data_IF_016201258551
#
_entry.id   IF_016201258551
#
_cell.length_a   1.000
_cell.length_b   1.000
_cell.length_c   1.000
_cell.angle_alpha   90.00
_cell.angle_beta   90.00
_cell.angle_gamma   90.00
#
_symmetry.space_group_name_H-M   'P 1'
#
loop_
_entity.id
_entity.type
_entity.pdbx_description
1 polymer ?
#
# COMPACT_ATOMS: atom_id res chain seq x y z
N UNK A 1 4.84 25.20 0.05
CA UNK A 1 5.84 24.05 0.82
C UNK A 1 5.13 23.30 1.38
N UNK A 2 4.90 23.06 2.41
CA UNK A 2 3.90 22.52 3.15
C UNK A 2 2.95 21.09 2.42
N UNK A 3 1.64 21.97 1.70
CA UNK A 3 1.38 20.86 0.56
C UNK A 3 1.74 20.25 -0.35
N UNK A 4 2.60 20.38 -1.08
CA UNK A 4 3.58 19.25 -1.98
C UNK A 4 4.43 18.03 -1.15
N UNK A 5 4.81 18.88 0.29
CA UNK A 5 5.24 17.51 1.23
C UNK A 5 3.76 16.82 1.12
N UNK A 6 2.95 17.07 2.02
CA UNK A 6 1.42 16.21 2.25
C UNK A 6 1.30 15.27 1.10
N UNK A 7 1.52 15.78 -0.29
CA UNK A 7 0.72 15.05 -0.98
C UNK A 7 2.05 13.79 -1.49
N UNK A 8 3.00 14.51 -1.36
CA UNK A 8 4.46 13.44 -1.62
C UNK A 8 3.82 12.18 -0.60
N UNK A 9 3.85 12.70 0.38
CA UNK A 9 3.46 12.46 1.76
C UNK A 9 2.32 10.68 1.79
N UNK A 10 1.50 11.31 1.28
CA UNK A 10 0.51 10.20 0.51
C UNK A 10 0.34 9.53 -0.15
N UNK A 11 1.49 9.87 -1.22
CA UNK A 11 1.50 9.15 -2.55
C UNK A 11 2.77 8.03 -2.11
N UNK A 12 3.72 8.19 -1.09
CA UNK A 12 4.54 7.77 -0.62
C UNK A 12 3.32 6.19 0.69
N UNK A 13 3.04 6.79 1.27
CA UNK A 13 2.43 5.77 2.18
C UNK A 13 1.57 4.48 1.25
N UNK A 14 1.15 5.27 0.17
CA UNK A 14 0.36 4.16 -0.51
C UNK A 14 1.56 3.58 -1.43
N UNK A 15 2.44 3.90 -2.06
CA UNK A 15 3.05 3.09 -2.75
C UNK A 15 3.99 2.17 -1.69
N UNK A 16 4.44 2.69 -0.26
CA UNK A 16 5.38 1.78 0.92
C UNK A 16 4.33 0.48 1.27
N UNK A 17 2.21 0.76 1.18
CA UNK A 17 1.60 -0.12 1.29
C UNK A 17 1.70 -1.65 0.37
N UNK A 18 1.50 -0.64 -0.88
CA UNK A 18 1.71 -1.49 -1.92
C UNK A 18 2.57 -2.50 -1.83
N UNK A 19 4.06 -1.85 -1.86
CA UNK A 19 4.72 -2.74 -2.59
C UNK A 19 5.50 -3.26 -1.20
N UNK A 20 5.18 -2.93 0.04
CA UNK A 20 5.31 -3.87 1.22
C UNK A 20 4.28 -5.09 1.06
N UNK A 21 3.14 -5.24 0.84
CA UNK A 21 2.03 -6.07 0.31
C UNK A 21 3.10 -6.98 -0.66
N UNK A 22 3.51 -6.83 -1.69
CA UNK A 22 3.74 -7.42 -2.79
C UNK A 22 5.04 -7.82 -2.39
N UNK A 23 5.90 -7.62 -1.68
CA UNK A 23 7.19 -7.98 -1.02
C UNK A 23 6.97 -8.91 0.14
N UNK A 24 5.90 -8.82 0.96
CA UNK A 24 5.45 -10.15 2.13
C UNK A 24 4.69 -11.01 1.26
N UNK A 25 3.79 -10.92 0.50
CA UNK A 25 3.25 -11.77 -0.31
C UNK A 25 4.14 -12.95 -0.95
N UNK A 26 5.18 -12.33 -2.11
CA UNK A 26 5.97 -12.39 -3.10
C UNK A 26 7.19 -13.38 -2.07
N UNK A 27 7.90 -12.43 -1.11
CA UNK A 27 8.94 -13.18 -0.20
C UNK A 27 8.42 -14.22 0.81
N UNK A 28 7.14 -13.86 1.19
CA UNK A 28 6.46 -14.71 2.02
C UNK A 28 6.16 -16.06 1.53
N UNK A 29 5.70 -16.51 0.35
CA UNK A 29 5.47 -17.72 -1.12
C UNK A 29 7.32 -18.24 -1.36
N UNK A 30 8.38 -17.13 -1.15
CA UNK A 30 9.59 -17.79 -1.73
C UNK A 30 10.24 -18.04 -0.37
N UNK A 31 10.10 -17.96 0.49
CA UNK A 31 10.40 -18.38 1.94
C UNK A 31 9.67 -19.35 2.83
N UNK A 32 8.38 -19.52 2.55
CA UNK A 32 7.84 -20.60 3.14
C UNK A 32 7.56 -21.84 1.69
N UNK A 33 8.46 -22.86 1.94
CA UNK A 33 8.42 -23.47 0.84
C UNK A 33 7.57 -24.93 0.88
N UNK A 34 6.20 -24.55 0.65
CA UNK A 34 5.15 -25.66 0.34
C UNK A 34 4.59 -25.30 -0.98
N UNK A 35 5.04 -25.46 -2.56
CA UNK A 35 4.39 -25.35 -3.21
C UNK A 35 3.61 -23.93 -4.08
N UNK A 36 4.33 -22.82 -3.55
CA UNK A 36 3.70 -21.92 -4.18
C UNK A 36 4.02 -21.27 -6.11
N UNK A 37 3.17 -22.42 -6.95
CA UNK A 37 3.21 -21.81 -7.95
C UNK A 37 2.24 -20.62 -8.73
N UNK A 38 2.83 -19.29 -7.79
CA UNK A 38 1.71 -18.32 -8.92
C UNK A 38 3.05 -17.30 -8.26
N UNK A 39 3.44 -16.73 -9.23
CA UNK A 39 4.08 -15.06 -9.45
C UNK A 39 3.17 -14.23 -9.08
N UNK A 40 2.41 -14.10 -9.03
CA UNK A 40 1.30 -13.00 -8.66
C UNK A 40 0.65 -12.91 -7.56
N UNK A 41 0.93 -12.25 -6.41
CA UNK A 41 0.69 -11.63 -5.21
C UNK A 41 -1.10 -12.29 -5.12
N UNK A 42 -1.32 -12.74 -4.01
CA UNK A 42 -2.98 -13.12 -3.77
C UNK A 42 -3.87 -11.46 -3.15
N UNK A 43 -4.68 -11.01 -4.06
CA UNK A 43 -5.81 -9.94 -3.31
C UNK A 43 -6.66 -10.78 -2.37
N UNK A 44 -6.44 -11.15 -1.37
CA UNK A 44 -7.51 -11.88 -0.13
C UNK A 44 -8.01 -10.93 0.15
N UNK A 45 -9.11 -11.28 0.79
CA UNK A 45 -10.37 -10.17 1.13
C UNK A 45 -9.85 -9.33 2.83
N UNK A 46 -8.81 -10.44 3.63
CA UNK A 46 -7.90 -9.52 4.75
C UNK A 46 -6.98 -8.73 4.47
N UNK A 47 -6.56 -8.69 3.14
CA UNK A 47 -4.85 -8.37 2.48
C UNK A 47 -5.96 -6.58 2.63
N UNK A 48 -6.98 -7.09 1.79
CA UNK A 48 -7.86 -5.50 1.41
C UNK A 48 -8.01 -4.55 2.59
N UNK A 49 -8.76 -5.68 3.53
CA UNK A 49 -9.23 -4.41 4.93
C UNK A 49 -7.92 -4.05 5.48
N UNK A 50 -7.07 -4.75 5.28
CA UNK A 50 -5.13 -4.18 6.12
C UNK A 50 -4.79 -2.94 5.15
N UNK A 51 -4.93 -3.60 3.77
CA UNK A 51 -4.69 -1.86 2.90
C UNK A 51 -5.54 -1.09 3.05
N UNK A 52 -6.88 -0.98 3.11
CA UNK A 52 -7.40 -0.12 3.16
C UNK A 52 -7.03 1.51 3.98
N UNK A 53 -6.89 0.84 5.28
CA UNK A 53 -6.76 1.78 6.06
C UNK A 53 -4.82 2.92 5.62
N UNK A 54 -4.20 2.18 5.41
CA UNK A 54 -2.94 2.74 4.41
C UNK A 54 -3.49 3.86 3.13
N UNK A 55 -3.97 2.88 2.83
CA UNK A 55 -4.60 3.61 0.98
C UNK A 55 -5.47 5.20 1.31
N UNK A 56 -6.75 4.74 2.73
CA UNK A 56 -7.47 5.52 2.65
C UNK A 56 -6.97 6.87 3.47
N UNK A 57 -6.02 6.51 4.52
CA UNK A 57 -4.44 7.77 4.91
C UNK A 57 -4.30 8.48 4.01
N UNK A 58 -3.56 7.49 3.40
CA UNK A 58 -3.11 8.04 2.20
C UNK A 58 -3.64 9.05 1.11
N UNK A 59 -4.73 8.58 0.72
CA UNK A 59 -5.73 9.44 -0.24
C UNK A 59 -6.41 10.69 0.73
N UNK A 60 -6.79 10.64 2.33
CA UNK A 60 -6.90 11.58 2.72
C UNK A 60 -6.11 12.66 2.72
N UNK A 61 -4.64 12.54 2.78
CA UNK A 61 -3.59 13.40 3.29
C UNK A 61 -3.84 14.18 1.56
N UNK A 62 -3.76 13.51 0.60
CA UNK A 62 -4.05 13.78 -0.85
C UNK A 62 -5.09 14.83 -0.40
N UNK A 63 -5.87 14.33 -0.17
CA UNK A 63 -7.75 15.20 -0.21
C UNK A 63 -7.21 16.44 0.39
N UNK A 64 -6.80 16.50 1.76
CA UNK A 64 -6.29 17.61 2.57
C UNK A 64 -5.63 18.46 1.93
N UNK A 65 -4.21 18.01 1.09
CA UNK A 65 -3.70 19.06 0.60
C UNK A 65 -3.97 19.75 -0.32
N UNK A 66 -5.30 19.27 -1.08
CA UNK A 66 -6.27 19.62 -2.22
C UNK A 66 -6.94 20.50 -1.69
N UNK A 67 -7.56 20.28 -0.60
CA UNK A 67 -8.71 21.59 0.05
C UNK A 67 -8.26 22.50 0.88
N UNK A 68 -7.35 22.72 1.15
CA UNK A 68 -6.52 23.88 1.85
C UNK A 68 -6.29 25.04 0.58
N UNK A 69 -6.20 24.63 -0.48
CA UNK A 69 -5.80 25.29 -1.60
C UNK A 69 -7.30 25.98 -2.45
#
# INVERSE_FOLDING_TARGET
MLRIILQWLGVAIILVSIGGWWLLDGYGCAFNTSGCARLLPRLTREVVKVLTIPIGLGLLLIVLARRKS
#
